data_IF_575009922152
#
_entry.id   IF_575009922152
#
_cell.length_a   1.000
_cell.length_b   1.000
_cell.length_c   1.000
_cell.angle_alpha   90.00
_cell.angle_beta   90.00
_cell.angle_gamma   90.00
#
_symmetry.space_group_name_H-M   'P 1'
#
loop_
_entity.id
_entity.type
_entity.pdbx_description
1 polymer ?
#
# COMPACT_ATOMS: atom_id res chain seq x y z
N UNK A 1 15.17 18.89 -16.42
CA UNK A 1 15.10 17.85 -15.05
C UNK A 1 15.10 16.62 -15.59
N UNK A 2 14.32 15.85 -16.93
CA UNK A 2 14.68 14.79 -17.37
C UNK A 2 15.59 14.36 -17.95
N UNK A 3 16.54 15.00 -18.53
CA UNK A 3 18.07 14.79 -18.61
C UNK A 3 19.19 14.32 -17.53
N UNK A 4 18.69 14.87 -16.49
CA UNK A 4 19.48 14.58 -14.95
C UNK A 4 19.07 13.17 -14.52
N UNK A 5 17.76 13.22 -14.37
CA UNK A 5 17.22 11.71 -14.31
C UNK A 5 17.71 10.68 -14.89
N UNK A 6 17.48 10.95 -16.46
CA UNK A 6 17.91 9.72 -17.44
C UNK A 6 19.35 9.20 -17.07
N UNK A 7 20.21 10.40 -16.86
CA UNK A 7 21.75 10.20 -17.04
C UNK A 7 22.08 9.43 -15.68
N UNK A 8 20.71 9.72 -14.26
CA UNK A 8 21.56 8.77 -13.21
C UNK A 8 20.72 7.88 -12.62
N UNK A 9 19.46 7.59 -13.43
CA UNK A 9 18.42 6.33 -13.07
C UNK A 9 18.94 4.81 -14.57
N UNK A 10 18.17 5.49 -15.78
CA UNK A 10 17.80 5.41 -16.71
C UNK A 10 19.06 5.13 -17.64
N UNK A 11 19.98 5.45 -17.48
CA UNK A 11 21.39 5.44 -18.68
C UNK A 11 21.94 4.07 -18.43
N UNK A 12 22.06 3.21 -17.01
CA UNK A 12 22.85 1.76 -17.22
C UNK A 12 21.38 0.90 -17.09
N UNK A 13 21.61 -0.29 -17.57
CA UNK A 13 20.86 -1.20 -17.24
C UNK A 13 20.70 -1.60 -15.58
N UNK A 14 21.65 -1.56 -16.04
CA UNK A 14 21.57 -2.31 -14.11
C UNK A 14 21.21 -1.27 -12.82
N UNK A 15 21.47 -0.09 -13.34
CA UNK A 15 20.36 1.20 -11.81
C UNK A 15 19.11 0.70 -11.83
N UNK A 16 18.38 1.18 -14.07
CA UNK A 16 16.98 0.76 -13.72
C UNK A 16 16.44 0.07 -13.50
N UNK A 17 17.19 -1.54 -13.69
CA UNK A 17 16.76 -2.68 -13.14
C UNK A 17 16.57 -2.78 -11.44
N UNK A 18 17.35 -2.49 -10.91
CA UNK A 18 17.31 -1.79 -9.21
C UNK A 18 16.21 -0.49 -8.73
N UNK A 19 16.00 0.27 -9.89
CA UNK A 19 14.93 1.51 -9.36
C UNK A 19 13.57 0.60 -9.77
N UNK A 20 13.49 -0.17 -10.90
CA UNK A 20 12.13 -0.63 -11.23
C UNK A 20 11.94 -1.63 -9.54
N UNK A 21 13.10 -2.38 -9.11
CA UNK A 21 12.61 -3.45 -8.22
C UNK A 21 12.27 -2.16 -7.12
N UNK A 22 13.13 -1.13 -6.53
CA UNK A 22 12.96 -0.44 -5.65
C UNK A 22 11.33 0.10 -5.29
N UNK A 23 11.14 0.59 -6.67
CA UNK A 23 9.98 1.38 -6.89
C UNK A 23 8.56 0.30 -6.92
N UNK A 24 8.94 -0.68 -7.98
CA UNK A 24 7.65 -1.98 -7.19
C UNK A 24 7.71 -2.12 -5.76
N UNK A 25 8.21 -2.17 -4.88
CA UNK A 25 7.90 -2.15 -3.38
C UNK A 25 7.37 -1.45 -2.92
N UNK A 26 8.07 -0.30 -2.94
CA UNK A 26 7.55 0.93 -2.60
C UNK A 26 5.84 0.88 -3.18
N UNK A 27 5.95 0.60 -4.29
CA UNK A 27 4.57 1.09 -5.21
C UNK A 27 2.94 0.13 -4.63
N UNK A 28 3.82 -0.96 -4.12
CA UNK A 28 2.74 -2.48 -3.25
C UNK A 28 2.22 -1.83 -2.00
N UNK A 29 2.93 -1.55 -1.16
CA UNK A 29 2.95 -0.83 -0.25
C UNK A 29 1.81 0.30 0.08
N UNK A 30 2.64 1.26 -0.62
CA UNK A 30 1.44 2.45 -1.06
C UNK A 30 -0.07 2.11 -1.71
N UNK A 31 0.06 1.54 -2.75
CA UNK A 31 -1.30 0.78 -3.35
C UNK A 31 -1.88 0.19 -2.11
N UNK A 32 -1.29 -0.83 -1.61
CA UNK A 32 -2.52 -1.85 -0.97
C UNK A 32 -3.42 -1.33 0.70
N UNK A 33 -2.14 0.20 1.10
CA UNK A 33 -2.34 0.80 2.37
C UNK A 33 -3.76 2.01 1.39
N UNK A 34 -3.54 1.86 0.39
CA UNK A 34 -4.29 3.82 -0.49
C UNK A 34 -5.42 2.74 -0.84
N UNK A 35 -5.66 0.98 -0.92
CA UNK A 35 -6.84 0.76 -1.81
C UNK A 35 -7.67 0.02 -0.52
N UNK A 36 -6.76 -0.48 0.60
CA UNK A 36 -7.57 -0.79 2.00
C UNK A 36 -8.41 0.75 2.59
N UNK A 37 -7.58 1.60 2.88
CA UNK A 37 -8.36 3.06 2.55
C UNK A 37 -9.36 3.10 1.79
N UNK A 38 -9.59 3.36 1.17
CA UNK A 38 -10.56 3.43 0.40
C UNK A 38 -11.98 2.39 0.31
N UNK A 39 -11.24 0.90 0.64
CA UNK A 39 -12.18 -0.08 0.65
C UNK A 39 -13.02 0.26 2.20
N UNK A 40 -12.48 0.50 3.05
CA UNK A 40 -12.73 0.70 4.32
C UNK A 40 -13.65 1.67 4.62
N UNK A 41 -13.56 2.34 3.84
CA UNK A 41 -14.10 3.73 4.10
C UNK A 41 -15.32 3.77 3.56
N UNK A 42 -15.53 3.10 1.87
CA UNK A 42 -16.89 2.96 0.75
C UNK A 42 -17.85 1.33 2.05
N UNK A 43 -17.35 0.85 2.53
CA UNK A 43 -17.81 -0.54 3.32
C UNK A 43 -18.45 -0.05 4.72
N UNK A 44 -17.89 1.22 5.36
CA UNK A 44 -18.11 1.79 6.65
C UNK A 44 -19.68 1.36 7.59
N UNK A 45 -19.90 0.57 8.02
CA UNK A 45 -20.85 0.32 8.79
C UNK A 45 -21.56 -1.19 8.26
N UNK A 46 -20.22 -1.96 7.25
CA UNK A 46 -21.24 -3.50 6.77
C UNK A 46 -20.32 -4.24 7.43
N UNK A 47 -18.97 -3.88 7.43
CA UNK A 47 -17.68 -4.84 7.66
C UNK A 47 -17.85 -5.55 9.35
N UNK A 48 -17.34 -6.86 9.25
CA UNK A 48 -17.41 -7.01 10.34
C UNK A 48 -17.24 -6.64 11.74
N UNK A 49 -15.77 -5.63 12.11
CA UNK A 49 -15.13 -4.62 12.73
C UNK A 49 -16.39 -3.85 13.07
N UNK A 50 -17.47 -3.95 12.29
CA UNK A 50 -18.45 -2.41 12.47
C UNK A 50 -19.62 -3.00 13.15
N UNK A 51 -19.91 -4.41 12.85
CA UNK A 51 -20.94 -5.20 13.09
C UNK A 51 -20.74 -6.16 14.28
N UNK A 52 -19.96 -6.65 14.28
CA UNK A 52 -19.47 -7.65 15.12
C UNK A 52 -20.21 -7.80 16.52
N UNK A 53 -20.67 -8.58 17.36
CA UNK A 53 -21.52 -8.84 17.98
C UNK A 53 -20.74 -8.19 19.24
N UNK A 54 -21.26 -7.95 20.69
CA UNK A 54 -20.40 -7.14 21.58
C UNK A 54 -20.08 -8.46 22.32
N UNK A 55 -20.26 -9.43 22.55
CA UNK A 55 -20.01 -10.48 23.19
C UNK A 55 -18.50 -11.12 22.57
N UNK A 56 -18.54 -10.88 21.39
CA UNK A 56 -17.15 -11.07 20.97
C UNK A 56 -16.13 -9.89 20.93
N UNK A 57 -16.42 -8.88 21.60
CA UNK A 57 -15.71 -7.60 21.29
C UNK A 57 -14.52 -7.92 22.85
N UNK A 58 -15.16 -8.03 23.60
CA UNK A 58 -14.49 -8.46 25.19
C UNK A 58 -13.83 -9.77 25.19
N UNK A 59 -13.91 -11.06 24.69
CA UNK A 59 -12.93 -12.14 24.42
C UNK A 59 -11.72 -11.52 23.60
N UNK A 60 -11.52 -10.73 23.14
CA UNK A 60 -10.38 -10.24 22.10
C UNK A 60 -9.54 -9.30 23.09
N UNK A 61 -9.96 -8.63 23.86
CA UNK A 61 -9.06 -7.62 24.54
C UNK A 61 -8.56 -8.11 26.14
N UNK A 62 -8.86 -9.18 26.51
CA UNK A 62 -7.32 -9.88 27.50
C UNK A 62 -6.49 -10.54 26.85
#
# INVERSE_FOLDING_TARGET
>A
MLHKFYASVLRYPSRLFLAVVVSAIGFEFVLNDVTDKIFLSVNHGKLWRDVRPVAEKDSTEE
#
